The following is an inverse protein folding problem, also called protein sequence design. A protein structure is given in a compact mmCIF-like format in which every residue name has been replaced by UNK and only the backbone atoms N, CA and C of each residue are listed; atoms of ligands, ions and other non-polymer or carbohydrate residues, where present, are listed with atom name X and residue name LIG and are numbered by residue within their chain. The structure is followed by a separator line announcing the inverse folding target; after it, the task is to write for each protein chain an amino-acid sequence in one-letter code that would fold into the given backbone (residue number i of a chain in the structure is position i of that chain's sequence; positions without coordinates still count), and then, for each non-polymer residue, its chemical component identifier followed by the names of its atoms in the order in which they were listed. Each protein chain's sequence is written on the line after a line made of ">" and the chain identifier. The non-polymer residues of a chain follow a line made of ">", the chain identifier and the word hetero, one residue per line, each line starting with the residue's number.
data_IF_961727388846
#
_entry.id   IF_961727388846
#
_cell.length_a   1.000
_cell.length_b   1.000
_cell.length_c   1.000
_cell.angle_alpha   90.00
_cell.angle_beta   90.00
_cell.angle_gamma   90.00
#
_symmetry.space_group_name_H-M   'P 1'
#
loop_
_entity.id
_entity.type
_entity.pdbx_description
1 polymer ?
#
# COMPACT_ATOMS: atom_id res chain seq x y z
N UNK A 1 -60.74 18.53 39.29
CA UNK A 1 -59.54 19.32 38.07
C UNK A 1 -58.43 19.41 38.81
N UNK A 2 -57.89 18.79 38.51
CA UNK A 2 -56.12 18.64 39.39
C UNK A 2 -55.17 19.37 38.11
N UNK A 3 -54.77 20.31 37.93
CA UNK A 3 -53.47 20.52 37.61
C UNK A 3 -52.11 19.97 38.04
N UNK A 4 -51.76 18.97 37.75
CA UNK A 4 -50.25 18.69 37.67
C UNK A 4 -49.38 19.15 36.91
N UNK A 5 -48.05 19.96 37.71
CA UNK A 5 -46.84 20.42 37.42
C UNK A 5 -46.06 19.29 37.17
N UNK A 6 -45.61 19.29 36.21
CA UNK A 6 -43.97 18.20 35.99
C UNK A 6 -43.13 19.36 35.97
N UNK A 7 -42.10 19.62 37.25
CA UNK A 7 -40.77 19.85 37.34
C UNK A 7 -39.65 18.88 36.55
N UNK A 8 -39.11 19.40 35.18
CA UNK A 8 -37.74 18.92 34.57
C UNK A 8 -36.73 19.42 35.41
N UNK A 9 -35.90 18.37 36.16
CA UNK A 9 -34.76 18.13 36.59
C UNK A 9 -33.70 18.37 35.17
N UNK A 10 -32.80 18.61 35.19
CA UNK A 10 -31.48 18.50 33.81
C UNK A 10 -30.69 16.97 33.77
N UNK A 11 -30.56 16.65 32.71
CA UNK A 11 -30.09 15.06 32.44
C UNK A 11 -28.33 15.45 32.96
N UNK A 12 -27.87 14.76 33.51
CA UNK A 12 -26.32 14.48 33.76
C UNK A 12 -25.28 14.55 32.01
N UNK A 13 -24.66 15.42 31.75
CA UNK A 13 -23.93 15.63 30.58
C UNK A 13 -22.75 14.46 30.45
N UNK A 14 -23.14 12.81 30.59
CA UNK A 14 -22.54 12.19 29.75
C UNK A 14 -23.62 10.82 28.72
N UNK A 15 -23.62 11.47 27.92
CA UNK A 15 -24.05 10.34 26.84
C UNK A 15 -23.92 11.43 25.34
N UNK A 16 -23.08 11.73 24.48
CA UNK A 16 -22.88 12.20 23.33
C UNK A 16 -21.98 11.78 22.91
N UNK A 17 -21.28 10.73 22.53
CA UNK A 17 -20.08 10.34 21.66
C UNK A 17 -20.77 9.89 20.45
N UNK A 18 -20.75 11.22 19.68
CA UNK A 18 -20.95 11.55 18.50
C UNK A 18 -20.13 10.79 17.73
N UNK A 19 -20.56 9.56 17.37
CA UNK A 19 -20.17 8.77 15.82
C UNK A 19 -20.01 9.78 15.30
N UNK A 20 -19.18 10.68 14.10
CA UNK A 20 -19.12 11.18 13.38
C UNK A 20 -18.46 10.13 11.97
N UNK A 21 -19.35 9.60 11.49
CA UNK A 21 -19.56 8.51 10.06
C UNK A 21 -18.81 10.46 9.25
N UNK A 22 -17.85 10.43 8.59
CA UNK A 22 -17.36 11.72 7.82
C UNK A 22 -17.41 10.76 6.63
N UNK A 23 -18.31 10.83 5.93
CA UNK A 23 -18.70 10.80 4.18
C UNK A 23 -16.96 11.93 4.09
N UNK A 24 -16.37 11.68 3.33
CA UNK A 24 -15.38 10.45 2.36
C UNK A 24 -14.04 10.78 1.99
N UNK A 25 -12.86 10.30 3.04
CA UNK A 25 -11.71 11.02 3.25
C UNK A 25 -10.87 10.20 2.47
N UNK A 26 -11.73 9.59 1.82
CA UNK A 26 -11.06 8.35 0.56
C UNK A 26 -10.94 9.01 -1.09
N UNK A 27 -9.92 8.06 -0.98
CA UNK A 27 -10.00 8.43 -3.18
C UNK A 27 -10.09 7.21 -3.88
N UNK A 28 -9.72 7.17 -5.18
CA UNK A 28 -9.63 5.90 -5.41
C UNK A 28 -8.85 5.02 -5.38
N UNK A 29 -7.64 5.10 -4.75
CA UNK A 29 -6.55 4.36 -4.27
C UNK A 29 -6.51 3.99 -3.45
N UNK A 30 -7.29 5.20 -2.31
CA UNK A 30 -7.38 4.73 -0.67
C UNK A 30 -8.19 4.79 0.26
N UNK A 31 -8.91 4.37 0.81
CA UNK A 31 -9.60 3.97 1.57
C UNK A 31 -9.74 4.40 3.16
N UNK A 32 -10.63 5.43 3.75
CA UNK A 32 -10.33 5.72 5.00
C UNK A 32 -11.82 5.54 6.22
N UNK A 33 -10.92 4.96 6.96
CA UNK A 33 -12.22 4.88 7.95
C UNK A 33 -12.01 5.33 9.65
N UNK A 34 -12.76 6.54 10.00
CA UNK A 34 -11.98 7.14 11.14
C UNK A 34 -12.66 6.44 12.42
N UNK A 35 -12.10 6.00 13.21
CA UNK A 35 -12.77 5.82 14.59
C UNK A 35 -12.58 6.50 15.67
N UNK A 36 -13.04 7.17 16.91
CA UNK A 36 -12.09 7.26 18.06
C UNK A 36 -10.42 8.38 17.82
N UNK A 37 -11.19 8.76 17.03
CA UNK A 37 -9.44 9.75 16.36
C UNK A 37 -8.29 9.51 15.69
N UNK A 38 -8.56 7.82 15.21
CA UNK A 38 -8.20 7.11 14.51
C UNK A 38 -8.23 6.92 13.19
N UNK A 39 -7.58 6.98 12.46
CA UNK A 39 -8.15 6.98 10.77
C UNK A 39 -7.36 5.55 10.43
N UNK A 40 -7.40 4.29 9.90
CA UNK A 40 -7.55 3.23 8.99
C UNK A 40 -7.31 3.88 8.05
N UNK A 41 -6.19 3.90 7.21
CA UNK A 41 -5.72 4.32 5.98
C UNK A 41 -5.69 2.85 5.19
N UNK A 42 -6.56 2.66 3.77
CA UNK A 42 -5.88 1.42 3.35
C UNK A 42 -5.98 1.75 1.98
N UNK A 43 -4.70 1.13 1.41
CA UNK A 43 -3.91 1.15 -0.05
C UNK A 43 -4.88 -0.11 -0.59
N UNK A 44 -5.42 0.28 -2.11
CA UNK A 44 -6.57 -0.21 -2.86
C UNK A 44 -5.67 0.26 -4.03
N UNK A 45 -4.67 0.51 -4.53
CA UNK A 45 -4.59 0.67 -6.17
C UNK A 45 -3.74 -0.89 -7.04
N UNK A 46 -4.54 -1.16 -7.54
CA UNK A 46 -4.16 -2.59 -8.49
C UNK A 46 -3.05 -1.65 -9.62
N UNK A 47 -2.11 -2.92 -9.90
CA UNK A 47 -2.33 -4.18 -9.14
C UNK A 47 -0.70 -3.68 -8.22
N UNK A 48 -0.77 -4.10 -7.20
CA UNK A 48 0.07 -4.26 -5.91
C UNK A 48 0.44 -2.86 -5.18
N UNK A 49 -0.65 -2.37 -5.23
CA UNK A 49 0.00 -1.22 -4.19
C UNK A 49 1.13 -0.53 -4.49
N UNK A 50 1.68 -0.53 -6.42
CA UNK A 50 2.83 -0.13 -6.43
C UNK A 50 3.08 1.74 -6.42
N UNK A 51 3.74 1.93 -6.44
CA UNK A 51 4.03 3.63 -5.79
C UNK A 51 4.47 4.06 -7.22
N UNK A 52 3.72 5.68 -7.94
CA UNK A 52 3.74 6.12 -8.38
C UNK A 52 3.40 7.53 -8.25
N UNK A 53 3.73 8.98 -9.65
CA UNK A 53 3.57 10.32 -8.67
C UNK A 53 2.18 10.59 -8.31
N UNK A 54 0.43 9.64 -9.05
CA UNK A 54 -0.74 9.41 -9.06
C UNK A 54 -1.10 9.01 -7.21
N UNK A 55 -0.04 8.01 -6.90
CA UNK A 55 0.10 7.43 -5.63
C UNK A 55 0.35 8.15 -4.82
N UNK A 56 1.58 9.02 -4.62
CA UNK A 56 2.19 9.72 -3.88
C UNK A 56 1.18 10.89 -3.61
N UNK A 57 0.66 11.78 -4.51
CA UNK A 57 -0.09 12.81 -4.43
C UNK A 57 -1.33 12.70 -3.71
N UNK A 58 -2.00 11.56 -4.39
CA UNK A 58 -3.16 11.16 -3.68
C UNK A 58 -3.36 10.87 -1.94
N UNK A 59 -1.76 9.59 -1.99
CA UNK A 59 -1.32 9.71 -0.45
C UNK A 59 -1.71 11.45 0.51
N UNK A 60 -0.92 11.77 -0.34
CA UNK A 60 -0.67 13.11 0.41
C UNK A 60 -1.50 14.07 0.16
N UNK A 61 -3.02 14.20 -0.22
CA UNK A 61 -4.11 14.80 -0.13
C UNK A 61 -4.93 13.78 1.16
N UNK A 62 -5.14 12.66 1.14
CA UNK A 62 -5.80 11.98 2.38
C UNK A 62 -4.80 12.12 3.33
N UNK A 63 -3.56 12.31 3.73
CA UNK A 63 -2.67 12.07 4.78
C UNK A 63 -2.83 13.39 5.61
N UNK A 64 -3.38 14.59 4.67
CA UNK A 64 -3.34 15.81 5.58
C UNK A 64 -4.84 15.98 5.82
N UNK A 65 -5.77 15.56 5.08
CA UNK A 65 -7.26 15.51 6.19
C UNK A 65 -7.08 14.78 7.38
N UNK A 66 -6.37 13.56 7.04
CA UNK A 66 -6.40 12.43 8.44
C UNK A 66 -5.13 12.95 9.33
N UNK A 67 -4.00 14.10 9.19
CA UNK A 67 -3.82 14.68 10.42
C UNK A 67 -4.12 16.03 11.04
N UNK A 68 -5.12 16.21 10.06
CA UNK A 68 -5.47 17.41 10.53
C UNK A 68 -6.90 17.15 11.77
N UNK A 69 -7.10 15.93 11.46
CA UNK A 69 -8.64 15.41 12.03
C UNK A 69 -8.75 14.10 13.04
N UNK A 70 -7.25 13.80 12.86
CA UNK A 70 -6.97 12.27 14.02
C UNK A 70 -5.71 12.60 14.58
N UNK A 71 -5.93 11.88 15.88
CA UNK A 71 -4.26 11.89 16.93
C UNK A 71 -3.31 10.69 15.92
N UNK A 72 -3.82 9.41 15.52
CA UNK A 72 -3.00 8.57 15.02
C UNK A 72 -3.59 7.70 13.62
N UNK A 73 -3.02 7.22 12.59
CA UNK A 73 -3.03 6.34 11.64
C UNK A 73 -2.69 4.90 11.41
N UNK A 74 -3.43 4.04 11.28
CA UNK A 74 -2.76 2.82 11.01
C UNK A 74 -2.89 2.65 8.99
N UNK A 75 -1.72 2.45 8.78
CA UNK A 75 -1.48 2.19 7.82
C UNK A 75 -1.73 0.52 7.03
N UNK A 76 -2.63 0.64 6.04
CA UNK A 76 -2.64 -1.13 5.90
C UNK A 76 -2.87 -1.41 4.13
N UNK A 77 -3.29 -2.61 3.85
CA UNK A 77 -3.87 -2.57 2.08
C UNK A 77 -4.82 -3.31 2.35
N UNK A 78 -5.98 -3.13 1.30
CA UNK A 78 -6.98 -3.94 1.03
C UNK A 78 -6.68 -4.65 0.04
N UNK A 79 -5.25 -5.25 -0.93
CA UNK A 79 -4.90 -5.74 -1.37
C UNK A 79 -4.67 -7.22 -0.61
N UNK A 80 -5.07 -8.55 -1.28
CA UNK A 80 -4.83 -9.43 -0.29
C UNK A 80 -3.30 -9.90 -0.70
N UNK A 81 -2.84 -9.74 0.16
CA UNK A 81 -1.27 -10.82 0.38
C UNK A 81 -0.15 -9.77 0.01
N UNK A 82 -0.50 -8.12 -0.10
CA UNK A 82 0.36 -7.39 -0.95
C UNK A 82 0.04 -6.26 0.21
N UNK A 83 1.19 -5.56 0.74
CA UNK A 83 1.34 -4.14 1.33
C UNK A 83 1.40 -3.41 0.60
N UNK A 84 2.60 -3.88 -0.24
CA UNK A 84 3.09 -2.79 -1.50
C UNK A 84 3.87 -3.59 -2.23
N UNK A 85 3.78 -3.64 -3.56
CA UNK A 85 5.01 -4.19 -4.25
C UNK A 85 6.56 -2.77 -4.59
N UNK A 86 6.62 -1.80 -3.90
CA UNK A 86 7.31 -0.82 -4.36
C UNK A 86 6.83 -0.23 -5.13
N UNK A 87 7.73 0.78 -6.13
CA UNK A 87 8.08 1.24 -6.96
C UNK A 87 7.19 0.69 -8.45
N UNK A 88 6.75 1.91 -8.71
CA UNK A 88 5.90 1.12 -9.93
C UNK A 88 6.87 1.47 -11.32
N UNK A 89 8.16 0.10 -11.35
CA UNK A 89 8.97 0.22 -12.27
C UNK A 89 8.54 0.42 -13.63
N UNK A 90 7.29 0.18 -13.92
CA UNK A 90 6.76 0.05 -15.39
C UNK A 90 6.72 1.81 -15.51
N UNK A 91 6.09 2.60 -14.89
CA UNK A 91 6.15 3.96 -14.93
C UNK A 91 7.45 4.55 -14.54
N UNK A 92 8.35 4.00 -14.26
CA UNK A 92 9.93 4.48 -13.82
C UNK A 92 10.90 4.36 -15.04
N UNK A 93 10.57 3.55 -15.56
CA UNK A 93 11.20 2.65 -17.36
C UNK A 93 10.91 3.98 -18.30
N UNK A 94 9.65 4.55 -17.97
CA UNK A 94 9.06 5.86 -18.96
C UNK A 94 9.36 6.99 -19.20
N UNK A 95 10.20 7.37 -17.69
CA UNK A 95 10.49 8.63 -17.40
C UNK A 95 12.15 8.52 -17.88
N UNK A 96 12.30 9.43 -19.14
CA UNK A 96 13.19 9.28 -20.39
C UNK A 96 14.24 10.67 -19.45
N UNK A 97 14.32 11.47 -19.07
CA UNK A 97 15.25 12.49 -18.67
C UNK A 97 15.68 12.55 -16.92
N UNK A 98 17.26 12.96 -16.54
CA UNK A 98 17.60 13.13 -15.37
C UNK A 98 16.22 14.14 -14.69
N UNK A 99 15.57 14.92 -15.03
CA UNK A 99 14.94 16.06 -14.40
C UNK A 99 13.45 14.94 -14.32
N UNK A 100 13.00 14.36 -15.26
CA UNK A 100 11.71 13.28 -14.74
C UNK A 100 11.76 12.50 -13.67
N UNK A 101 13.24 11.79 -13.53
CA UNK A 101 13.75 11.06 -12.22
C UNK A 101 13.69 12.10 -11.01
N UNK A 102 14.56 13.37 -11.16
CA UNK A 102 14.72 13.91 -10.14
C UNK A 102 13.01 14.62 -9.31
N UNK A 103 12.21 14.81 -10.42
CA UNK A 103 10.87 14.95 -10.14
C UNK A 103 10.14 14.06 -9.43
N UNK A 104 10.21 12.51 -9.64
CA UNK A 104 9.88 11.71 -9.46
C UNK A 104 10.32 11.34 -8.30
N UNK A 105 11.49 11.17 -7.72
CA UNK A 105 12.11 10.91 -6.64
C UNK A 105 12.06 12.19 -5.62
N UNK A 106 11.75 13.10 -5.81
CA UNK A 106 11.17 14.46 -4.87
C UNK A 106 9.99 13.94 -4.54
N UNK A 107 8.73 13.78 -5.34
CA UNK A 107 7.41 13.37 -5.07
C UNK A 107 7.62 12.33 -3.72
N UNK A 108 8.67 11.10 -4.15
CA UNK A 108 8.50 10.19 -3.16
C UNK A 108 9.30 10.55 -1.99
N UNK A 109 10.00 11.27 -1.66
CA UNK A 109 11.09 12.20 -0.86
C UNK A 109 9.80 12.43 0.07
N UNK A 110 9.28 13.79 -0.54
CA UNK A 110 7.42 14.47 0.36
C UNK A 110 7.08 13.75 0.92
N UNK A 111 6.01 12.37 0.21
CA UNK A 111 5.67 11.55 0.17
C UNK A 111 5.83 10.73 1.65
N UNK A 112 7.05 10.49 1.81
CA UNK A 112 7.53 9.69 2.85
C UNK A 112 8.24 10.85 3.75
N UNK A 113 8.34 11.56 4.04
CA UNK A 113 9.47 12.44 5.32
C UNK A 113 7.84 13.18 5.85
N UNK A 114 6.83 13.17 5.01
CA UNK A 114 5.15 13.74 5.91
C UNK A 114 5.25 12.78 6.38
N UNK A 115 5.06 11.14 6.31
CA UNK A 115 4.42 9.82 7.51
C UNK A 115 5.57 10.21 8.58
N UNK A 116 6.80 10.43 7.94
CA UNK A 116 8.30 10.38 9.18
C UNK A 116 8.16 11.39 10.24
N UNK A 117 8.03 12.75 9.69
CA UNK A 117 7.62 13.72 10.79
C UNK A 117 6.66 14.03 10.96
N UNK A 118 5.54 13.17 10.95
CA UNK A 118 3.98 13.37 11.05
C UNK A 118 4.06 13.83 12.88
N UNK A 119 3.15 14.62 13.31
CA UNK A 119 2.46 14.54 14.73
C UNK A 119 1.88 13.32 14.98
N UNK A 120 0.84 12.54 13.77
CA UNK A 120 0.29 11.23 13.79
C UNK A 120 1.38 10.50 15.14
N UNK A 121 0.81 9.23 15.87
CA UNK A 121 1.03 8.20 16.42
C UNK A 121 0.59 7.09 14.61
N UNK A 122 1.76 6.31 14.32
CA UNK A 122 1.90 5.55 13.01
C UNK A 122 1.88 4.41 13.21
N UNK A 123 0.85 3.62 12.87
CA UNK A 123 1.36 1.72 12.76
C UNK A 123 1.38 1.32 11.18
N UNK A 124 2.80 0.94 10.87
CA UNK A 124 1.86 -0.15 9.68
C UNK A 124 1.43 -1.29 9.97
N UNK A 125 0.24 -1.75 9.36
CA UNK A 125 -0.18 -3.23 9.85
C UNK A 125 -0.21 -3.86 8.65
N UNK A 126 1.15 -4.35 8.44
CA UNK A 126 1.42 -4.91 7.23
C UNK A 126 1.07 -6.72 6.81
N UNK A 127 -0.16 -6.27 5.85
CA UNK A 127 -1.11 -7.58 5.50
C UNK A 127 -0.49 -8.67 4.25
N UNK A 128 0.59 -8.23 3.90
CA UNK A 128 1.11 -9.63 2.72
C UNK A 128 2.63 -8.83 2.57
N UNK A 129 2.81 -8.96 1.49
CA UNK A 129 4.96 -8.55 1.13
C UNK A 129 4.65 -7.13 1.05
N UNK A 130 5.72 -6.59 1.41
CA UNK A 130 6.22 -4.93 1.41
C UNK A 130 7.97 -4.94 1.01
N UNK A 131 7.87 -4.93 -0.50
CA UNK A 131 9.17 -5.02 -0.85
C UNK A 131 9.56 -3.78 -0.81
N UNK A 132 10.99 -3.56 -0.83
CA UNK A 132 11.87 -2.21 -1.77
C UNK A 132 10.78 -0.92 -1.04
N UNK A 133 10.68 0.09 -1.72
CA UNK A 133 9.47 0.71 -1.32
C UNK A 133 8.38 0.85 -0.64
N UNK A 134 7.84 -0.48 -0.52
CA UNK A 134 6.88 -0.71 0.30
C UNK A 134 7.19 -0.92 2.02
N UNK A 135 8.36 -1.68 1.95
CA UNK A 135 9.28 -1.75 3.33
C UNK A 135 9.54 -0.63 3.97
N UNK A 136 10.12 0.60 2.85
CA UNK A 136 10.30 1.97 3.39
C UNK A 136 9.29 2.67 3.88
N UNK A 137 8.07 2.35 3.23
CA UNK A 137 6.57 3.12 3.43
C UNK A 137 6.33 3.06 5.40
N UNK A 138 6.48 1.19 5.59
CA UNK A 138 6.77 0.76 6.76
C UNK A 138 7.86 1.04 7.77
N UNK A 139 9.24 1.24 7.44
CA UNK A 139 10.02 2.67 7.73
C UNK A 139 9.77 3.47 8.38
N UNK A 140 8.76 4.54 7.85
CA UNK A 140 8.16 6.05 7.75
C UNK A 140 7.45 5.92 9.13
N UNK A 141 6.61 4.50 9.29
CA UNK A 141 5.70 4.29 10.62
C UNK A 141 6.71 4.37 12.14
N UNK A 142 5.93 4.83 13.20
CA UNK A 142 6.64 4.52 14.15
C UNK A 142 6.71 2.90 15.08
N UNK A 143 5.21 2.33 14.32
CA UNK A 143 5.32 0.83 14.85
C UNK A 143 4.90 -0.22 13.25
N UNK A 144 5.71 -1.33 13.52
CA UNK A 144 5.28 -2.34 12.60
C UNK A 144 4.92 -3.62 13.09
N UNK A 145 3.38 -3.78 12.28
CA UNK A 145 3.23 -4.92 13.02
C UNK A 145 2.73 -5.70 11.33
N UNK A 146 2.94 -7.12 11.49
CA UNK A 146 2.68 -8.05 10.69
C UNK A 146 2.08 -9.35 10.36
N UNK A 147 0.94 -9.30 9.93
CA UNK A 147 0.39 -10.85 9.97
C UNK A 147 1.46 -12.20 9.39
N UNK A 148 0.95 -13.32 9.60
CA UNK A 148 1.53 -14.41 9.18
C UNK A 148 1.09 -14.72 7.56
N UNK A 149 1.48 -14.61 6.93
CA UNK A 149 1.47 -15.34 5.15
C UNK A 149 1.01 -17.20 5.63
N UNK A 150 -0.01 -17.05 4.68
CA UNK A 150 -1.44 -18.82 4.62
C UNK A 150 -0.51 -19.81 4.11
N UNK A 151 0.14 -20.03 3.09
CA UNK A 151 0.88 -20.87 2.14
C UNK A 151 2.30 -20.85 2.42
N UNK A 152 2.81 -19.54 2.44
CA UNK A 152 3.97 -18.71 2.17
C UNK A 152 4.00 -17.89 3.25
N UNK A 153 5.54 -17.97 3.10
CA UNK A 153 5.58 -16.58 4.58
C UNK A 153 5.97 -15.01 3.53
N UNK A 154 5.37 -14.32 3.72
CA UNK A 154 5.03 -12.95 3.54
C UNK A 154 6.72 -12.52 3.55
N UNK A 155 7.17 -11.39 3.28
CA UNK A 155 8.59 -11.29 2.85
C UNK A 155 8.71 -9.56 3.05
N UNK A 156 9.42 -9.06 3.90
CA UNK A 156 9.78 -7.70 4.11
C UNK A 156 11.14 -7.19 3.97
N UNK A 157 12.11 -6.43 3.18
CA UNK A 157 13.07 -5.55 2.98
C UNK A 157 13.42 -4.52 1.99
N UNK A 158 14.33 -3.95 2.10
CA UNK A 158 14.95 -3.21 0.85
C UNK A 158 16.19 -3.60 -0.47
N UNK A 159 15.32 -4.03 -1.16
CA UNK A 159 15.78 -5.04 -2.41
C UNK A 159 16.25 -4.55 -3.81
N UNK A 160 16.54 -2.83 -3.58
CA UNK A 160 17.12 -2.41 -4.66
C UNK A 160 17.83 -2.54 -5.20
N UNK A 161 19.09 -3.15 -4.32
CA UNK A 161 20.60 -3.38 -5.45
C UNK A 161 20.12 -4.48 -6.12
N UNK A 162 19.46 -5.35 -6.50
CA UNK A 162 18.93 -6.49 -7.10
C UNK A 162 18.65 -5.88 -8.48
N UNK A 163 17.96 -4.64 -8.33
CA UNK A 163 17.33 -3.70 -9.32
C UNK A 163 18.59 -3.05 -10.16
N UNK A 164 19.91 -2.43 -9.28
CA UNK A 164 20.94 -1.60 -9.94
C UNK A 164 20.43 -0.70 -9.55
N UNK A 165 19.87 -0.35 -8.18
CA UNK A 165 19.21 1.11 -7.69
C UNK A 165 20.41 0.96 -6.71
N UNK A 166 20.64 2.09 -5.78
CA UNK A 166 21.00 2.49 -4.63
C UNK A 166 19.73 2.65 -3.86
N UNK A 167 19.90 2.29 -2.48
CA UNK A 167 18.79 3.21 -1.57
C UNK A 167 19.62 4.44 -0.98
N UNK A 168 18.28 5.17 -1.39
CA UNK A 168 18.89 6.68 -0.47
C UNK A 168 19.04 6.66 0.93
N UNK A 169 20.58 7.07 0.87
CA UNK A 169 20.86 7.65 2.42
C UNK A 169 20.07 7.75 3.75
N UNK A 170 18.80 8.74 3.45
CA UNK A 170 17.99 8.45 4.28
C UNK A 170 17.22 7.71 4.51
N UNK A 171 17.02 6.49 3.98
CA UNK A 171 15.75 5.23 3.94
C UNK A 171 16.99 4.65 4.47
N UNK A 172 18.61 4.49 4.38
CA UNK A 172 19.27 3.70 5.43
C UNK A 172 19.63 4.14 6.53
N UNK A 173 19.89 5.64 6.74
CA UNK A 173 19.59 5.77 7.91
C UNK A 173 18.47 5.73 8.70
N UNK A 174 17.18 5.46 8.12
CA UNK A 174 16.13 5.05 9.32
C UNK A 174 15.85 3.40 9.48
N UNK A 175 16.76 3.00 8.45
CA UNK A 175 16.64 1.55 8.24
C UNK A 175 17.62 1.26 9.71
N UNK A 176 18.98 1.86 9.64
CA UNK A 176 19.87 1.87 10.94
C UNK A 176 19.29 2.26 12.28
N UNK A 177 18.38 3.15 12.25
CA UNK A 177 17.44 3.50 13.45
C UNK A 177 16.81 2.35 14.10
N UNK A 178 16.18 1.23 12.98
CA UNK A 178 15.31 0.28 13.14
C UNK A 178 16.01 -0.71 13.36
N UNK A 179 17.02 -1.17 12.85
CA UNK A 179 17.58 -2.77 12.84
C UNK A 179 19.14 -2.47 13.36
N UNK A 180 20.02 -3.29 13.45
CA UNK A 180 21.43 -2.73 13.60
C UNK A 180 22.41 -2.79 12.95
N UNK A 181 23.29 -1.93 12.83
CA UNK A 181 24.16 -1.47 11.87
C UNK A 181 24.40 -2.38 10.92
N UNK A 182 25.35 -3.44 11.68
CA UNK A 182 25.51 -4.45 10.79
C UNK A 182 24.57 -5.38 10.11
N UNK A 183 23.56 -5.65 10.77
CA UNK A 183 22.86 -6.54 9.81
C UNK A 183 22.12 -5.27 8.12
N UNK A 184 21.87 -4.47 8.89
CA UNK A 184 21.99 -3.17 7.27
C UNK A 184 22.78 -2.71 6.59
N UNK A 185 23.79 -3.04 6.92
CA UNK A 185 25.58 -2.93 6.01
C UNK A 185 25.54 -4.20 4.83
N UNK A 186 25.26 -5.44 5.69
CA UNK A 186 25.09 -6.66 4.90
C UNK A 186 23.75 -6.82 3.96
N UNK A 187 22.60 -5.98 4.78
CA UNK A 187 21.55 -6.46 4.16
C UNK A 187 21.38 -5.75 2.98
N UNK A 188 21.80 -4.31 3.09
CA UNK A 188 21.34 -3.50 1.95
C UNK A 188 22.32 -3.31 0.65
N UNK A 189 23.06 -4.52 0.82
CA UNK A 189 24.67 -4.57 -0.35
C UNK A 189 23.70 -5.61 -1.28
N UNK A 190 23.25 -6.51 0.50
CA UNK A 190 22.56 -7.77 -0.28
C UNK A 190 21.12 -7.57 -0.94
N UNK A 191 20.88 -6.35 -0.90
CA UNK A 191 19.18 -6.43 -1.31
C UNK A 191 18.25 -7.63 -0.52
N UNK A 192 18.18 -7.77 0.48
CA UNK A 192 17.93 -9.17 1.42
C UNK A 192 16.43 -8.72 1.37
N UNK A 193 15.58 -9.76 1.35
CA UNK A 193 13.92 -9.68 1.69
C UNK A 193 13.94 -10.68 2.51
N UNK A 194 13.21 -10.12 4.26
CA UNK A 194 13.27 -11.36 5.08
C UNK A 194 11.85 -12.17 5.03
N UNK A 195 11.77 -13.37 5.46
CA UNK A 195 10.10 -14.08 5.60
C UNK A 195 9.83 -13.10 7.37
N UNK A 196 8.94 -13.09 7.67
CA UNK A 196 8.52 -12.44 8.21
C UNK A 196 8.61 -13.02 9.42
N UNK A 197 9.22 -13.87 9.39
CA UNK A 197 9.48 -14.72 11.14
C UNK A 197 10.90 -13.94 11.50
N UNK A 198 11.61 -14.40 10.33
CA UNK A 198 13.17 -13.33 10.42
C UNK A 198 12.90 -11.63 10.72
N UNK A 199 12.12 -11.06 10.30
CA UNK A 199 12.02 -9.57 10.16
C UNK A 199 11.40 -9.77 11.38
N UNK A 200 10.57 -10.24 12.18
CA UNK A 200 10.34 -10.25 13.68
C UNK A 200 11.74 -10.28 14.72
N UNK A 201 12.56 -11.41 14.28
CA UNK A 201 13.34 -11.81 15.32
C UNK A 201 14.42 -10.70 14.62
N UNK A 202 14.94 -9.99 13.53
CA UNK A 202 15.85 -8.60 13.38
C UNK A 202 15.85 -7.73 14.31
N UNK A 203 14.00 -7.36 14.52
CA UNK A 203 13.45 -6.13 14.77
C UNK A 203 13.07 -5.42 13.48
N UNK A 204 12.81 -5.50 12.33
CA UNK A 204 11.99 -4.94 11.21
C UNK A 204 10.68 -4.84 11.18
N UNK A 205 10.36 -5.85 12.10
CA UNK A 205 9.14 -6.24 12.22
C UNK A 205 8.89 -6.15 13.60
N UNK A 206 7.91 -5.52 14.47
CA UNK A 206 7.90 -5.03 15.95
C UNK A 206 6.90 -6.37 16.76
N UNK A 207 5.83 -6.90 15.95
CA UNK A 207 5.06 -8.16 16.56
C UNK A 207 4.84 -8.61 15.03
N UNK A 208 4.17 -9.76 15.34
CA UNK A 208 4.36 -11.09 14.27
C UNK A 208 2.87 -11.25 14.56
N UNK A 209 1.61 -11.42 14.07
CA UNK A 209 0.50 -12.32 14.40
C UNK A 209 -0.52 -12.75 13.33
N UNK A 210 -1.68 -13.44 13.74
CA UNK A 210 -2.23 -13.83 12.81
C UNK A 210 -2.50 -12.78 11.79
N UNK A 211 -3.50 -13.11 10.94
CA UNK A 211 -4.49 -11.91 9.76
C UNK A 211 -5.49 -11.77 10.28
N UNK A 212 -6.55 -12.92 11.05
CA UNK A 212 -7.28 -12.14 11.92
C UNK A 212 -7.06 -11.37 12.86
N UNK A 213 -5.69 -11.08 13.77
CA UNK A 213 -5.48 -9.84 14.58
C UNK A 213 -4.94 -9.24 14.48
N UNK A 214 -4.75 -9.54 12.92
CA UNK A 214 -3.60 -8.29 12.51
C UNK A 214 -4.26 -6.10 12.84
N UNK A 215 -5.68 -6.44 12.44
CA UNK A 215 -6.12 -4.71 12.68
C UNK A 215 -6.55 -4.80 14.14
N UNK A 216 -7.29 -5.74 14.96
CA UNK A 216 -7.26 -5.57 16.44
C UNK A 216 -6.16 -5.20 17.23
N UNK A 217 -4.86 -6.03 17.09
CA UNK A 217 -3.95 -5.80 17.57
C UNK A 217 -2.89 -4.31 16.92
N UNK A 218 -3.28 -3.81 16.07
CA UNK A 218 -3.03 -2.67 15.35
C UNK A 218 -3.67 -1.45 16.15
N UNK A 219 -4.57 -2.01 16.37
CA UNK A 219 -5.82 -0.38 17.50
C UNK A 219 -5.04 -0.84 18.84
N UNK A 220 -4.88 -1.89 19.02
CA UNK A 220 -4.57 -1.59 20.85
C UNK A 220 -3.56 -1.26 20.93
N UNK A 221 -2.12 -1.57 20.10
CA UNK A 221 -1.07 -0.68 20.00
C UNK A 221 -0.99 0.78 19.98
N UNK A 222 -2.07 1.49 19.10
CA UNK A 222 -2.16 2.68 18.72
C UNK A 222 -2.91 3.16 20.00
N UNK A 223 -4.05 2.54 20.48
CA UNK A 223 -4.56 3.37 22.16
C UNK A 223 -3.30 3.28 22.79
N UNK A 224 -2.33 2.66 23.31
CA UNK A 224 -1.41 2.77 23.79
C UNK A 224 -0.67 3.95 23.77
N UNK A 225 -0.08 4.39 22.17
CA UNK A 225 0.17 5.25 21.64
C UNK A 225 -0.35 6.34 22.18
N UNK A 226 -2.00 6.62 22.05
CA UNK A 226 -2.81 7.71 22.21
C UNK A 226 -3.24 7.92 23.36
N UNK A 227 -2.95 7.33 24.74
CA UNK A 227 -2.56 6.89 26.09
C UNK A 227 -1.45 7.89 26.49
N UNK A 228 -0.77 8.04 25.87
CA UNK A 228 0.76 8.95 26.22
C UNK A 228 0.36 10.67 25.95
N UNK A 229 0.44 11.39 26.45
CA UNK A 229 0.13 13.17 26.10
C UNK A 229 0.79 13.44 25.03
N UNK A 230 0.03 13.93 23.70
CA UNK A 230 0.51 14.35 22.40
C UNK A 230 1.87 14.52 22.44
N UNK A 231 1.78 15.84 22.92
CA UNK A 231 2.87 16.69 22.84
C UNK A 231 4.80 16.43 23.59
N UNK A 232 4.32 15.42 24.59
CA UNK A 232 5.66 14.83 24.68
C UNK A 232 6.15 13.67 23.86
N UNK A 233 5.06 12.81 23.30
CA UNK A 233 5.15 11.77 22.27
C UNK A 233 5.77 12.39 21.15
N UNK A 234 5.23 13.39 20.49
CA UNK A 234 5.52 14.13 19.10
C UNK A 234 6.93 14.83 19.23
N UNK A 235 7.10 15.20 20.96
CA UNK A 235 8.66 15.81 20.99
C UNK A 235 9.94 15.04 20.91
N UNK A 236 9.45 13.62 21.41
CA UNK A 236 10.18 12.16 21.78
C UNK A 236 10.51 11.90 20.39
N UNK A 237 9.52 11.66 19.35
CA UNK A 237 9.54 11.78 17.80
C UNK A 237 10.41 12.05 17.13
N UNK A 238 10.25 13.50 17.03
CA UNK A 238 11.17 14.65 16.61
C UNK A 238 12.30 14.62 16.96
N UNK A 239 12.68 14.51 18.23
CA UNK A 239 13.59 14.16 18.73
C UNK A 239 14.85 13.49 18.14
N UNK A 240 14.47 12.14 18.36
CA UNK A 240 14.76 10.90 17.58
C UNK A 240 15.32 10.92 15.85
N UNK A 241 14.70 11.76 15.60
CA UNK A 241 14.34 11.87 14.19
C UNK A 241 15.17 12.80 13.42
N UNK A 242 15.44 13.80 14.49
CA UNK A 242 15.79 15.31 13.67
C UNK A 242 17.27 15.35 13.16
N UNK A 243 18.05 14.22 13.81
CA UNK A 243 19.82 14.27 13.04
C UNK A 243 19.03 13.81 11.62
N UNK A 244 18.38 12.96 11.28
CA UNK A 244 18.43 12.54 9.66
C UNK A 244 17.58 13.69 8.87
N UNK A 245 16.70 13.92 9.45
CA UNK A 245 15.58 15.42 9.05
C UNK A 245 17.12 16.21 8.51
N UNK A 246 17.58 17.20 9.38
CA UNK A 246 18.90 18.17 9.22
C UNK A 246 19.66 17.70 8.28
N UNK A 247 20.13 16.31 8.01
CA UNK A 247 21.41 16.03 7.20
C UNK A 247 20.59 15.78 6.23
N UNK A 248 19.28 15.92 5.81
CA UNK A 248 18.48 15.49 4.63
C UNK A 248 18.50 17.02 3.98
N UNK A 249 18.07 17.69 4.67
CA UNK A 249 17.96 19.42 4.75
C UNK A 249 19.12 19.98 4.04
N UNK A 250 20.46 19.83 4.14
CA UNK A 250 21.55 19.81 3.64
C UNK A 250 22.42 19.13 2.33
N UNK A 251 21.88 18.08 2.39
CA UNK A 251 22.19 16.94 0.85
C UNK A 251 21.55 16.74 0.11
N UNK A 252 19.90 16.34 0.34
CA UNK A 252 19.09 15.57 -0.10
C UNK A 252 18.77 15.94 -1.64
N UNK A 253 18.92 17.23 -2.00
CA UNK A 253 19.08 17.66 -3.51
C UNK A 253 20.11 16.91 -4.30
N UNK A 254 21.35 17.52 -3.72
CA UNK A 254 22.45 16.52 -4.54
C UNK A 254 22.24 14.92 -4.74
N UNK A 255 21.65 14.52 -3.18
CA UNK A 255 21.58 12.83 -3.82
C UNK A 255 20.40 12.71 -4.40
N UNK A 256 19.51 13.18 -4.81
CA UNK A 256 18.52 12.80 -5.71
C UNK A 256 19.24 13.35 -7.23
N UNK A 257 19.83 14.50 -7.35
CA UNK A 257 20.42 14.38 -8.53
C UNK A 257 21.59 13.37 -8.95
N UNK A 258 22.36 12.86 -8.22
CA UNK A 258 23.12 11.89 -7.90
C UNK A 258 22.44 10.35 -8.73
N UNK A 259 21.23 10.29 -7.57
CA UNK A 259 20.04 8.48 -7.91
C UNK A 259 19.13 9.09 -9.11
N UNK A 260 19.10 10.45 -9.52
CA UNK A 260 18.66 10.41 -10.88
C UNK A 260 19.32 9.95 -11.89
N UNK A 261 21.00 10.09 -12.01
CA UNK A 261 21.98 10.17 -13.20
C UNK A 261 21.99 8.66 -12.53
N UNK A 262 21.93 8.23 -11.79
CA UNK A 262 22.46 6.93 -11.58
C UNK A 262 20.85 5.83 -12.31
N UNK A 263 19.82 6.37 -12.21
CA UNK A 263 18.47 5.82 -12.51
C UNK A 263 17.90 6.10 -14.38
N UNK A 264 18.67 7.10 -14.92
CA UNK A 264 18.57 7.46 -15.98
C UNK A 264 20.51 6.57 -16.76
N UNK A 265 21.20 6.28 -15.94
CA UNK A 265 22.55 5.35 -16.98
C UNK A 265 21.79 4.07 -17.62
N UNK A 266 22.70 3.78 -18.91
CA UNK A 266 22.70 2.86 -19.70
C UNK A 266 22.25 1.69 -18.81
N UNK A 267 23.07 1.25 -18.01
CA UNK A 267 23.54 -0.14 -17.34
C UNK A 267 21.95 0.14 -16.40
N UNK A 268 21.91 0.93 -15.67
CA UNK A 268 20.49 0.78 -14.54
C UNK A 268 18.92 0.46 -15.69
N UNK A 269 19.43 1.43 -16.47
CA UNK A 269 17.72 1.35 -17.95
C UNK A 269 18.23 -0.49 -18.27
N UNK A 270 19.01 -1.18 -18.61
CA UNK A 270 19.31 -2.52 -18.77
C UNK A 270 18.62 -3.08 -17.52
N UNK A 271 18.77 -3.27 -16.42
CA UNK A 271 18.65 -3.88 -15.71
C UNK A 271 16.93 -3.66 -15.38
N UNK A 272 16.86 -2.81 -15.46
CA UNK A 272 15.28 -2.45 -15.06
C UNK A 272 14.27 -3.02 -16.31
N UNK A 273 14.73 -3.11 -17.59
CA UNK A 273 14.31 -3.57 -19.02
C UNK A 273 13.98 -5.29 -18.05
N UNK A 274 15.45 -5.75 -18.11
CA UNK A 274 15.50 -7.01 -17.76
C UNK A 274 14.16 -7.84 -16.41
N UNK A 275 14.35 -6.61 -15.62
CA UNK A 275 13.47 -6.99 -14.53
C UNK A 275 11.74 -6.91 -15.22
N UNK A 276 11.36 -5.96 -15.78
CA UNK A 276 10.06 -5.38 -16.29
C UNK A 276 9.73 -7.12 -17.05
N UNK A 277 10.85 -7.73 -18.46
CA UNK A 277 10.97 -8.67 -19.02
C UNK A 277 10.60 -10.09 -18.03
N UNK A 278 11.14 -10.58 -16.73
CA UNK A 278 11.26 -11.59 -16.08
C UNK A 278 9.51 -11.20 -15.23
N UNK A 279 9.26 -10.15 -14.71
CA UNK A 279 7.99 -9.84 -13.93
C UNK A 279 6.61 -10.12 -14.92
N UNK A 280 7.01 -9.85 -16.40
CA UNK A 280 6.01 -10.17 -17.70
C UNK A 280 5.91 -11.76 -17.51
N UNK A 281 6.94 -12.55 -17.96
CA UNK A 281 6.76 -13.71 -18.11
C UNK A 281 6.32 -14.68 -16.49
N UNK A 282 6.84 -14.05 -15.62
CA UNK A 282 6.00 -14.56 -14.43
C UNK A 282 4.55 -14.41 -14.09
N UNK A 283 3.83 -13.21 -14.43
CA UNK A 283 2.26 -13.01 -14.90
C UNK A 283 2.13 -13.88 -15.58
N UNK A 284 2.74 -14.57 -17.01
CA UNK A 284 1.94 -14.59 -17.47
C UNK A 284 1.74 -16.53 -17.59
N UNK A 285 3.08 -16.69 -16.89
CA UNK A 285 3.29 -18.08 -15.85
C UNK A 285 2.02 -18.26 -15.17
N UNK A 286 1.22 -16.90 -14.59
CA UNK A 286 0.81 -17.19 -13.39
C UNK A 286 -1.26 -17.04 -14.12
N UNK A 287 -1.39 -16.72 -15.04
CA UNK A 287 -2.40 -16.04 -15.48
C UNK A 287 -3.30 -17.60 -15.26
N UNK A 288 -4.28 -17.60 -14.78
CA UNK A 288 -5.52 -18.78 -14.71
C UNK A 288 -6.24 -18.56 -15.84
N UNK A 289 -6.11 -18.77 -16.95
CA UNK A 289 -7.26 -17.90 -17.95
C UNK A 289 -8.88 -18.86 -17.95
N UNK A 290 -9.72 -18.08 -17.52
CA UNK A 290 -10.91 -17.80 -17.85
C UNK A 290 -11.94 -18.21 -18.75
N UNK A 291 -11.85 -19.25 -19.80
CA UNK A 291 -12.81 -19.29 -20.56
C UNK A 291 -14.02 -18.67 -20.11
N UNK A 292 -15.55 -18.26 -20.86
CA UNK A 292 -16.52 -18.04 -20.81
C UNK A 292 -17.42 -19.33 -21.99
N UNK A 293 -18.42 -19.48 -21.56
CA UNK A 293 -19.37 -20.41 -22.56
C UNK A 293 -20.41 -19.36 -22.58
N UNK A 294 -20.92 -18.60 -23.12
CA UNK A 294 -22.27 -18.45 -24.12
C UNK A 294 -23.43 -19.66 -24.44
N UNK A 295 -24.32 -19.54 -23.78
CA UNK A 295 -25.02 -20.82 -24.64
C UNK A 295 -26.82 -19.76 -24.51
N UNK A 296 -27.07 -19.78 -25.66
CA UNK A 296 -28.59 -19.38 -25.88
C UNK A 296 -29.39 -20.85 -25.16
N UNK A 297 -30.37 -19.77 -24.14
CA UNK A 297 -31.00 -20.60 -23.21
C UNK A 297 -32.46 -20.16 -23.92
N UNK A 298 -33.75 -21.58 -24.60
CA UNK A 298 -34.37 -21.53 -25.11
C UNK A 298 -35.47 -22.06 -24.05
N UNK A 299 -35.96 -21.17 -23.07
CA UNK A 299 -36.92 -21.25 -22.19
C UNK A 299 -38.40 -21.27 -22.69
N UNK A 300 -39.06 -22.25 -22.68
CA UNK A 300 -40.79 -22.04 -23.64
C UNK A 300 -41.52 -20.77 -23.21
N UNK A 301 -40.80 -19.66 -21.76
CA UNK A 301 -41.26 -18.37 -21.77
C UNK A 301 -40.90 -16.92 -22.96
N UNK A 302 -39.89 -17.54 -23.31
CA UNK A 302 -39.04 -16.42 -24.05
C UNK A 302 -39.75 -16.82 -25.48
N UNK A 303 -40.03 -17.52 -26.10
CA UNK A 303 -40.70 -17.99 -27.62
C UNK A 303 -41.59 -16.97 -27.77
N UNK A 304 -42.72 -16.96 -26.33
CA UNK A 304 -43.86 -15.73 -26.61
C UNK A 304 -43.62 -14.49 -26.30
N UNK A 305 -42.42 -13.73 -25.91
CA UNK A 305 -41.95 -12.86 -25.86
C UNK A 305 -41.11 -11.85 -26.91
N UNK A 306 -40.55 -12.62 -27.68
CA UNK A 306 -39.39 -12.61 -28.49
C UNK A 306 -38.22 -11.76 -28.73
N UNK A 307 -37.72 -12.59 -26.98
CA UNK A 307 -36.92 -11.90 -26.69
C UNK A 307 -35.91 -13.28 -26.35
N UNK A 308 -34.09 -13.17 -26.12
CA UNK A 308 -33.62 -14.23 -26.63
C UNK A 308 -32.37 -13.69 -25.48
N UNK A 309 -32.48 -15.07 -24.63
CA UNK A 309 -32.12 -15.22 -23.22
C UNK A 309 -30.47 -16.01 -23.41
N UNK A 310 -29.41 -15.33 -22.85
CA UNK A 310 -28.17 -15.88 -22.85
C UNK A 310 -27.84 -16.65 -21.85
N UNK A 311 -27.11 -17.88 -21.42
CA UNK A 311 -26.60 -18.13 -20.06
C UNK A 311 -25.31 -18.31 -20.60
N UNK A 312 -24.25 -17.76 -19.59
CA UNK A 312 -22.77 -17.57 -19.57
C UNK A 312 -22.50 -18.26 -17.98
N UNK A 313 -21.67 -19.47 -18.69
CA UNK A 313 -20.68 -20.13 -17.65
C UNK A 313 -18.92 -19.71 -17.72
N UNK A 314 -18.92 -19.63 -16.81
CA UNK A 314 -16.90 -19.56 -16.66
C UNK A 314 -16.28 -20.77 -16.30
N UNK A 315 -15.48 -20.90 -16.80
CA UNK A 315 -14.65 -22.05 -16.46
C UNK A 315 -13.08 -21.64 -16.64
N UNK A 316 -12.23 -21.99 -15.14
CA UNK A 316 -11.00 -21.74 -15.21
C UNK A 316 -9.94 -22.59 -15.79
N UNK A 317 -9.21 -22.63 -16.78
CA UNK A 317 -8.46 -23.12 -17.40
C UNK A 317 -7.25 -22.94 -17.36
N UNK A 318 -6.16 -23.83 -17.34
CA UNK A 318 -4.71 -23.85 -17.15
C UNK A 318 -3.78 -23.02 -18.36
N UNK A 319 -4.51 -23.48 -19.44
CA UNK A 319 -3.61 -22.31 -20.82
C UNK A 319 -4.66 -22.41 -21.96
N UNK A 320 -4.56 -21.27 -23.05
CA UNK A 320 -5.82 -21.49 -23.99
C UNK A 320 -4.50 -21.81 -25.16
N UNK A 321 -5.49 -22.87 -25.77
CA UNK A 321 -5.11 -22.85 -27.33
C UNK A 321 -5.44 -22.51 -28.46
N UNK A 322 -4.84 -22.43 -29.14
CA UNK A 322 -5.26 -21.90 -30.73
C UNK A 322 -6.27 -22.16 -31.29
N UNK A 323 -7.19 -23.03 -30.99
CA UNK A 323 -8.52 -23.14 -31.36
C UNK A 323 -9.87 -22.52 -30.57
N UNK A 324 -9.10 -22.26 -29.28
CA UNK A 324 -9.96 -21.55 -28.38
C UNK A 324 -9.93 -19.96 -28.68
N UNK A 325 -9.44 -19.47 -28.69
CA UNK A 325 -8.78 -18.11 -29.78
C UNK A 325 -9.73 -17.57 -30.70
N UNK A 326 -10.13 -18.87 -31.93
CA UNK A 326 -10.78 -18.29 -32.68
C UNK A 326 -12.25 -18.56 -32.29
N UNK A 327 -12.71 -19.59 -31.81
CA UNK A 327 -13.79 -19.16 -31.04
C UNK A 327 -14.48 -18.16 -30.00
N UNK A 328 -13.55 -17.53 -29.24
CA UNK A 328 -13.73 -16.57 -28.89
C UNK A 328 -13.93 -15.31 -29.68
N UNK A 329 -13.01 -15.02 -30.45
CA UNK A 329 -13.27 -13.90 -31.50
C UNK A 329 -14.46 -14.10 -32.52
N UNK A 330 -14.79 -15.13 -32.90
CA UNK A 330 -16.27 -15.55 -33.87
C UNK A 330 -17.44 -15.15 -32.56
N UNK A 331 -17.46 -15.48 -31.45
CA UNK A 331 -18.55 -15.10 -30.11
C UNK A 331 -18.22 -13.42 -30.18
N UNK A 332 -17.62 -13.09 -29.77
CA UNK A 332 -17.71 -11.64 -29.66
C UNK A 332 -17.85 -10.85 -30.96
N UNK A 333 -17.25 -10.85 -32.11
CA UNK A 333 -18.20 -9.96 -33.50
C UNK A 333 -19.80 -10.66 -33.28
N UNK A 334 -20.67 -11.24 -32.57
CA UNK A 334 -21.64 -12.09 -32.77
C UNK A 334 -22.37 -11.05 -31.91
N UNK A 335 -21.92 -10.74 -31.07
CA UNK A 335 -22.19 -10.01 -29.31
C UNK A 335 -22.20 -8.72 -29.09
N UNK A 336 -21.96 -7.89 -30.48
CA UNK A 336 -21.89 -6.27 -30.92
C UNK A 336 -20.90 -5.64 -30.26
N UNK A 337 -19.44 -6.38 -30.07
CA UNK A 337 -17.90 -5.41 -29.64
C UNK A 337 -18.26 -5.01 -28.26
N UNK A 338 -18.80 -5.64 -27.58
CA UNK A 338 -18.58 -5.15 -25.87
C UNK A 338 -16.64 -5.81 -25.62
N UNK A 339 -16.15 -5.31 -25.51
CA UNK A 339 -14.86 -5.71 -24.92
C UNK A 339 -15.05 -6.07 -23.26
N UNK A 340 -14.67 -7.22 -23.10
CA UNK A 340 -14.71 -7.90 -21.47
C UNK A 340 -13.37 -8.16 -20.85
N UNK A 341 -12.60 -7.38 -20.05
CA UNK A 341 -11.59 -7.15 -18.99
C UNK A 341 -10.91 -8.11 -18.91
#
# INVERSE_FOLDING_TARGET
>A
MLVARRVLQPLPSCLLAANRTMSSVGSANFKVDIQDDVATVRMAKLPGNALDLSFFQEFLDVFNEVENSCRGMILTSDLPQIYSAGLNIKAVAQLSSTTEVSEFLAGLEKFWFRIYSSKLATVAAINGHATAAGCSIALACDYRIMSKGDKKPYTIGLNEPRLGLEIPFWLLEAYKDTISNRNVDLHAQLGTLFPEEEAAKLGLVDQLVSKEELLPEAHKRMKEFLNVADHSRQGCKLLLRRNLMNHYSQVGDKERQRLAETLTSPKTRELIKEMIMKLSKSLDNNRGYMLYTVRQSRNKTDLLAGSVSYAVSFTKVESLTAVDINFHNTVANQLGGYDVL
#
